data_IF_021249272690
#
_entry.id   IF_021249272690
#
_cell.length_a   1.000
_cell.length_b   1.000
_cell.length_c   1.000
_cell.angle_alpha   90.00
_cell.angle_beta   90.00
_cell.angle_gamma   90.00
#
_symmetry.space_group_name_H-M   'P 1'
#
loop_
_entity.id
_entity.type
_entity.pdbx_description
1 polymer ?
#
# COMPACT_ATOMS: atom_id res chain seq x y z
N UNK A 1 8.24 41.73 -4.19
CA UNK A 1 7.89 41.00 -5.73
C UNK A 1 7.04 40.13 -4.65
N UNK A 2 5.91 39.65 -5.86
CA UNK A 2 4.10 38.86 -5.61
C UNK A 2 4.87 37.57 -5.29
N UNK A 3 4.40 36.93 -4.56
CA UNK A 3 4.59 35.54 -4.35
C UNK A 3 4.25 34.65 -6.15
N UNK A 4 5.09 33.75 -6.40
CA UNK A 4 4.61 32.69 -7.36
C UNK A 4 4.78 31.20 -6.50
N UNK A 5 3.63 30.74 -6.62
CA UNK A 5 3.41 28.79 -6.70
C UNK A 5 3.68 28.10 -7.86
N UNK A 6 5.27 28.20 -7.77
CA UNK A 6 5.48 27.49 -8.25
C UNK A 6 4.83 25.75 -8.41
N UNK A 7 3.73 25.19 -8.94
CA UNK A 7 3.54 24.08 -8.88
C UNK A 7 4.59 22.97 -8.32
N UNK A 8 3.64 22.17 -7.30
CA UNK A 8 4.68 21.03 -7.00
C UNK A 8 3.92 20.37 -8.02
N UNK A 9 5.44 19.55 -8.17
CA UNK A 9 5.63 18.39 -9.68
C UNK A 9 4.44 17.44 -9.15
N UNK A 10 3.54 17.32 -9.75
CA UNK A 10 2.57 15.89 -9.43
C UNK A 10 2.92 15.16 -10.01
N UNK A 11 4.00 14.37 -10.18
CA UNK A 11 4.53 13.34 -10.64
C UNK A 11 3.73 12.30 -10.59
N UNK A 12 2.70 11.28 -11.06
CA UNK A 12 1.78 10.62 -10.27
C UNK A 12 3.30 9.30 -9.89
N UNK A 13 3.36 8.81 -8.80
CA UNK A 13 3.86 8.45 -8.12
C UNK A 13 4.21 6.94 -8.73
N UNK A 14 5.14 7.01 -9.37
CA UNK A 14 5.71 6.51 -10.85
C UNK A 14 5.30 4.29 -10.52
N UNK A 15 4.60 4.23 -9.07
CA UNK A 15 4.21 3.09 -8.65
C UNK A 15 3.00 2.54 -8.60
N UNK A 16 2.80 1.09 -9.18
CA UNK A 16 2.21 0.25 -9.51
C UNK A 16 1.42 -0.50 -7.90
N UNK A 17 0.43 -1.14 -7.98
CA UNK A 17 0.41 -2.34 -6.61
C UNK A 17 1.36 -3.61 -7.16
N UNK A 18 1.93 -3.73 -6.16
CA UNK A 18 3.03 -4.77 -6.06
C UNK A 18 1.94 -6.29 -5.96
N UNK A 19 0.75 -6.21 -5.78
CA UNK A 19 -0.05 -7.36 -5.12
C UNK A 19 -1.05 -7.67 -6.79
N UNK A 20 -1.31 -6.02 -7.65
CA UNK A 20 -2.31 -6.79 -8.99
C UNK A 20 -1.72 -5.84 -9.84
N UNK A 21 -0.44 -5.12 -9.56
CA UNK A 21 0.18 -4.62 -10.58
C UNK A 21 -1.14 -4.17 -11.68
N UNK A 22 -1.78 -3.08 -11.24
CA UNK A 22 -2.20 -1.59 -12.04
C UNK A 22 -1.90 -0.61 -10.57
N UNK A 23 -1.74 0.31 -11.46
CA UNK A 23 -1.67 1.74 -10.91
C UNK A 23 -2.78 2.13 -10.55
N UNK A 24 -2.67 2.39 -9.42
CA UNK A 24 -3.55 3.56 -8.22
C UNK A 24 -3.26 4.56 -7.47
N UNK A 25 -3.73 5.77 -7.74
CA UNK A 25 -3.89 6.89 -7.01
C UNK A 25 -3.19 7.00 -5.53
N UNK A 26 -3.68 5.91 -5.32
CA UNK A 26 -3.27 5.71 -3.43
C UNK A 26 -2.63 4.45 -3.10
N UNK A 27 -1.70 3.87 -3.19
CA UNK A 27 -0.77 3.25 -2.15
C UNK A 27 -0.10 3.47 -1.20
N UNK A 28 0.13 1.78 -0.32
CA UNK A 28 -0.22 1.95 1.22
C UNK A 28 1.36 1.36 1.37
N UNK A 29 2.41 1.09 2.05
CA UNK A 29 3.60 0.61 2.32
C UNK A 29 3.02 -0.23 3.19
N UNK A 30 3.00 -1.52 2.91
CA UNK A 30 2.67 -2.70 4.22
C UNK A 30 4.15 -2.90 4.64
N UNK A 31 4.04 -2.81 5.82
CA UNK A 31 5.59 -2.96 6.83
C UNK A 31 5.60 -4.62 7.47
N UNK A 32 4.76 -5.27 7.08
CA UNK A 32 4.89 -6.88 7.01
C UNK A 32 5.39 -7.29 5.86
N UNK A 33 4.70 -6.65 4.80
CA UNK A 33 4.99 -7.57 3.66
C UNK A 33 6.15 -7.10 2.79
N UNK A 34 6.43 -5.74 3.69
CA UNK A 34 7.21 -5.05 2.74
C UNK A 34 6.88 -4.38 1.10
N UNK A 35 5.55 -4.51 1.05
CA UNK A 35 5.05 -4.06 -0.24
C UNK A 35 4.61 -2.50 -0.05
N UNK A 36 4.19 -2.27 -1.07
CA UNK A 36 3.40 -1.32 -1.91
C UNK A 36 2.30 -1.49 -2.28
N UNK A 37 0.99 -1.30 -1.59
CA UNK A 37 0.17 -2.17 -2.15
C UNK A 37 -1.58 -1.26 -2.36
N UNK A 38 -2.27 -1.12 -3.01
CA UNK A 38 -3.46 -0.62 -3.09
C UNK A 38 -4.30 -0.59 -1.74
N UNK A 39 -5.03 0.24 -1.47
CA UNK A 39 -6.18 0.09 -0.35
C UNK A 39 -6.81 -1.29 0.00
N UNK A 40 -7.44 -2.00 -1.03
CA UNK A 40 -8.06 -3.48 -1.46
C UNK A 40 -7.14 -4.29 -1.22
N UNK A 41 -5.87 -4.31 -1.57
CA UNK A 41 -4.56 -5.15 -1.96
C UNK A 41 -4.53 -5.67 -0.47
N UNK A 42 -4.50 -4.47 0.25
CA UNK A 42 -3.70 -4.18 1.81
C UNK A 42 -4.76 -4.65 2.76
N UNK A 43 -5.58 -4.62 2.57
CA UNK A 43 -6.98 -4.96 2.94
C UNK A 43 -6.94 -6.35 3.51
N UNK A 44 -6.92 -7.20 2.08
CA UNK A 44 -6.79 -8.75 1.78
C UNK A 44 -5.50 -9.32 2.46
N UNK A 45 -4.63 -8.56 2.55
CA UNK A 45 -2.95 -9.32 2.88
C UNK A 45 -3.26 -9.01 4.58
N UNK A 46 -3.91 -7.97 4.73
CA UNK A 46 -4.11 -7.64 6.88
C UNK A 46 -5.09 -9.16 6.72
N UNK A 47 -6.09 -9.18 6.50
CA UNK A 47 -6.70 -10.16 6.89
C UNK A 47 -6.56 -11.23 6.47
N UNK A 48 -5.54 -11.85 5.45
CA UNK A 48 -4.79 -12.92 5.44
C UNK A 48 -3.60 -13.31 7.00
N UNK A 49 -2.97 -12.34 7.03
CA UNK A 49 -2.13 -12.09 8.19
C UNK A 49 -2.45 -12.43 9.37
N UNK A 50 -3.68 -11.89 9.66
CA UNK A 50 -4.86 -12.21 11.14
C UNK A 50 -4.87 -13.37 10.86
N UNK A 51 -5.36 -14.19 9.94
CA UNK A 51 -5.91 -15.41 9.87
C UNK A 51 -4.54 -16.16 9.93
N UNK A 52 -3.32 -16.33 9.68
CA UNK A 52 -2.12 -16.90 9.70
C UNK A 52 -2.22 -16.56 11.20
N UNK A 53 -1.82 -15.60 12.27
CA UNK A 53 -1.71 -15.52 13.41
C UNK A 53 -2.69 -16.62 14.39
N UNK A 54 -3.87 -16.50 13.81
CA UNK A 54 -4.63 -16.81 14.73
C UNK A 54 -4.72 -18.61 14.44
N UNK A 55 -4.46 -18.87 13.44
CA UNK A 55 -4.22 -20.42 13.13
C UNK A 55 -2.62 -20.87 13.82
N UNK A 56 -1.50 -20.28 13.39
CA UNK A 56 -0.61 -20.69 14.14
C UNK A 56 -0.83 -20.90 16.32
N UNK A 57 -1.48 -19.64 16.52
CA UNK A 57 -1.78 -19.86 17.74
C UNK A 57 -2.92 -21.09 18.09
N UNK A 58 -3.82 -21.56 17.42
CA UNK A 58 -4.67 -22.88 17.53
C UNK A 58 -3.48 -23.57 17.47
N UNK A 59 -2.39 -24.43 17.12
CA UNK A 59 -1.92 -24.92 17.12
C UNK A 59 -0.80 -25.24 17.74
N UNK A 60 -0.11 -24.08 18.37
CA UNK A 60 0.54 -24.16 19.68
C UNK A 60 0.11 -24.38 21.02
#
# INVERSE_FOLDING_TARGET
MMNEPGRVDGEPPDHCCEQCGHFKPRLVFDHMSERLLCETCFELVQHQQAWNLLREADIA
#
